data_IF_739410305011
#
_entry.id   IF_739410305011
#
_cell.length_a   1.000
_cell.length_b   1.000
_cell.length_c   1.000
_cell.angle_alpha   90.00
_cell.angle_beta   90.00
_cell.angle_gamma   90.00
#
_symmetry.space_group_name_H-M   'P 1'
#
loop_
_entity.id
_entity.type
_entity.pdbx_description
1 polymer ?
#
# COMPACT_ATOMS: atom_id res chain seq x y z
N UNK A 1 -26.16 -34.29 16.22
CA UNK A 1 -25.98 -32.83 16.42
C UNK A 1 -24.25 -33.30 16.50
N UNK A 2 -24.16 -33.46 14.57
CA UNK A 2 -22.65 -33.41 14.07
C UNK A 2 -21.68 -32.40 14.04
N UNK A 3 -20.91 -32.22 14.37
CA UNK A 3 -19.56 -31.72 14.46
C UNK A 3 -18.93 -30.72 12.80
N UNK A 4 -19.90 -29.58 12.58
CA UNK A 4 -19.16 -28.98 11.62
C UNK A 4 -17.30 -29.04 11.33
N UNK A 5 -16.94 -29.77 10.29
CA UNK A 5 -15.69 -29.69 10.21
C UNK A 5 -15.85 -28.76 9.27
N UNK A 6 -15.21 -27.51 9.26
CA UNK A 6 -15.41 -26.80 8.17
C UNK A 6 -13.64 -27.23 7.29
N UNK A 7 -13.80 -27.73 6.10
CA UNK A 7 -12.25 -28.17 6.19
C UNK A 7 -11.99 -26.78 5.22
N UNK A 8 -10.63 -26.53 5.60
CA UNK A 8 -9.95 -25.61 5.21
C UNK A 8 -9.54 -26.20 4.19
N UNK A 9 -9.91 -25.64 2.62
CA UNK A 9 -9.41 -25.64 1.33
C UNK A 9 -8.01 -24.96 1.60
N UNK A 10 -6.74 -25.79 1.65
CA UNK A 10 -5.48 -25.75 1.16
C UNK A 10 -5.34 -24.54 -0.60
N UNK A 11 -5.21 -23.47 -0.58
CA UNK A 11 -4.95 -23.35 -1.58
C UNK A 11 -3.70 -23.60 -2.54
N UNK A 12 -4.62 -23.93 -3.99
CA UNK A 12 -3.79 -24.40 -4.71
C UNK A 12 -2.82 -23.70 -5.40
N UNK A 13 -1.25 -24.08 -5.60
CA UNK A 13 -0.26 -23.10 -6.37
C UNK A 13 -0.65 -22.27 -7.17
N UNK A 14 -2.11 -22.62 -8.35
CA UNK A 14 -2.76 -22.12 -8.64
C UNK A 14 -3.64 -20.90 -8.43
N UNK A 15 -3.74 -20.59 -7.39
CA UNK A 15 -4.29 -19.37 -6.87
C UNK A 15 -3.08 -18.37 -5.87
N UNK A 16 -1.65 -18.65 -6.20
CA UNK A 16 -0.66 -18.09 -5.38
C UNK A 16 0.15 -17.81 -6.66
N UNK A 17 -0.16 -16.34 -7.11
CA UNK A 17 0.70 -16.14 -8.44
C UNK A 17 1.94 -15.20 -7.73
N UNK A 18 3.07 -15.09 -7.85
CA UNK A 18 4.36 -14.06 -7.49
C UNK A 18 4.63 -13.71 -8.97
N UNK A 19 4.82 -12.49 -9.48
CA UNK A 19 4.81 -11.97 -10.57
C UNK A 19 5.70 -10.41 -10.38
N UNK A 20 5.83 -9.84 -11.26
CA UNK A 20 6.87 -8.68 -11.69
C UNK A 20 5.52 -7.88 -12.23
N UNK A 21 4.76 -7.25 -11.72
CA UNK A 21 3.73 -6.34 -12.53
C UNK A 21 4.72 -4.97 -12.65
N UNK A 22 4.97 -4.20 -13.99
CA UNK A 22 5.65 -3.24 -14.33
C UNK A 22 4.59 -1.85 -13.85
N UNK A 23 3.30 -2.21 -14.20
CA UNK A 23 2.46 -1.04 -14.45
C UNK A 23 1.66 -0.61 -13.03
N UNK A 24 1.34 -1.87 -12.07
CA UNK A 24 1.68 -1.91 -10.68
C UNK A 24 2.29 -1.39 -9.39
N UNK A 25 3.68 -2.34 -10.51
CA UNK A 25 4.74 -1.67 -9.90
C UNK A 25 5.24 -0.21 -9.38
N UNK A 26 5.03 0.62 -11.03
CA UNK A 26 5.54 1.86 -11.29
C UNK A 26 3.82 2.66 -10.41
N UNK A 27 2.91 2.68 -10.36
CA UNK A 27 1.68 3.24 -9.87
C UNK A 27 1.95 2.92 -8.15
N UNK A 28 2.27 2.27 -8.09
CA UNK A 28 2.52 2.03 -6.74
C UNK A 28 3.73 2.75 -5.63
N UNK A 29 4.50 3.05 -6.68
CA UNK A 29 6.16 4.70 -6.63
C UNK A 29 5.55 5.75 -6.93
N UNK A 30 4.81 5.93 -7.58
CA UNK A 30 4.34 6.91 -7.98
C UNK A 30 3.31 7.44 -6.64
N UNK A 31 2.32 6.40 -5.89
CA UNK A 31 1.61 6.47 -4.75
C UNK A 31 2.01 7.56 -3.34
N UNK A 32 4.01 6.53 -3.49
CA UNK A 32 4.35 6.69 -2.25
C UNK A 32 5.16 8.02 -2.51
N UNK A 33 5.27 8.42 -3.62
CA UNK A 33 5.88 10.15 -3.87
C UNK A 33 4.81 10.65 -3.88
N UNK A 34 3.23 10.85 -3.65
CA UNK A 34 2.52 11.72 -3.68
C UNK A 34 2.18 11.73 -1.76
N UNK A 35 2.34 10.36 -0.77
CA UNK A 35 1.90 10.18 0.50
C UNK A 35 3.59 10.47 1.05
N UNK A 36 4.49 11.06 0.58
CA UNK A 36 6.13 10.40 1.13
C UNK A 36 6.05 10.71 3.19
N UNK A 37 5.20 11.72 3.50
CA UNK A 37 5.04 12.66 4.32
C UNK A 37 4.23 11.33 5.78
N UNK A 38 3.24 10.28 4.70
CA UNK A 38 2.48 10.15 5.72
C UNK A 38 3.31 8.53 5.73
N UNK A 39 4.06 7.93 4.67
CA UNK A 39 4.51 6.63 4.58
C UNK A 39 6.24 6.72 5.28
N UNK A 40 7.18 7.06 6.51
CA UNK A 40 7.82 7.15 6.47
C UNK A 40 8.58 5.86 6.80
N UNK A 41 10.28 5.53 6.08
CA UNK A 41 10.52 4.39 5.77
C UNK A 41 10.20 3.79 4.72
N UNK A 42 9.84 5.01 3.72
CA UNK A 42 10.27 4.10 2.09
C UNK A 42 11.34 4.34 1.69
N UNK A 43 11.86 3.33 -0.05
CA UNK A 43 13.00 3.83 -0.15
C UNK A 43 13.65 5.51 0.22
N UNK A 44 14.70 5.49 0.11
CA UNK A 44 14.99 7.15 0.20
C UNK A 44 15.07 7.90 -1.23
N UNK A 45 15.05 7.02 -2.44
CA UNK A 45 14.49 7.27 -3.43
C UNK A 45 13.16 8.00 -3.57
N UNK A 46 12.37 8.29 -2.99
CA UNK A 46 10.83 8.08 -2.61
C UNK A 46 11.05 10.03 -2.21
N UNK A 47 11.74 10.17 -1.19
CA UNK A 47 11.77 11.88 -0.71
C UNK A 47 13.05 12.03 -1.32
N UNK A 48 13.16 11.61 -1.81
CA UNK A 48 14.66 12.46 -2.64
C UNK A 48 14.08 12.77 -3.87
N UNK A 49 12.77 11.98 -4.42
CA UNK A 49 11.88 12.48 -5.65
C UNK A 49 10.99 13.21 -5.50
N UNK A 50 10.03 13.20 -4.23
CA UNK A 50 9.30 13.88 -3.68
C UNK A 50 9.87 15.89 -3.36
N UNK A 51 10.99 15.52 -2.84
CA UNK A 51 12.17 16.68 -2.54
C UNK A 51 12.34 17.70 -3.92
N UNK A 52 12.47 16.51 -5.16
CA UNK A 52 12.50 17.30 -6.31
C UNK A 52 11.52 17.96 -6.92
N UNK A 53 10.08 18.04 -6.67
CA UNK A 53 9.04 18.40 -7.65
C UNK A 53 8.74 19.82 -6.82
N UNK A 54 8.41 20.75 -7.41
CA UNK A 54 8.10 21.96 -7.19
C UNK A 54 6.62 21.41 -5.98
N UNK A 55 6.08 22.83 -6.09
CA UNK A 55 4.76 22.68 -4.92
C UNK A 55 3.67 22.35 -6.06
N UNK A 56 3.93 23.47 -7.65
CA UNK A 56 3.28 22.81 -8.68
C UNK A 56 2.83 21.63 -9.12
N UNK A 57 4.27 21.05 -9.62
CA UNK A 57 4.60 19.42 -9.68
C UNK A 57 4.10 18.48 -8.39
N UNK A 58 4.11 18.91 -7.74
CA UNK A 58 3.34 17.93 -6.71
C UNK A 58 2.27 17.83 -6.45
N UNK A 59 1.28 19.21 -5.78
CA UNK A 59 0.18 19.23 -6.53
C UNK A 59 -0.61 18.27 -7.69
N UNK A 60 0.04 18.61 -9.02
CA UNK A 60 -0.49 17.85 -10.00
C UNK A 60 -0.35 16.64 -10.25
N UNK A 61 0.94 15.88 -9.50
CA UNK A 61 1.22 14.49 -8.80
C UNK A 61 -0.18 14.06 -8.22
N UNK A 62 -0.21 14.72 -6.94
CA UNK A 62 -1.08 14.29 -6.19
C UNK A 62 -2.56 13.94 -6.75
N UNK A 63 -2.79 14.99 -7.65
CA UNK A 63 -4.14 15.13 -8.52
C UNK A 63 -4.22 13.94 -9.06
N UNK A 64 -3.24 13.36 -9.75
CA UNK A 64 -3.85 12.48 -10.78
C UNK A 64 -3.39 11.48 -10.14
N UNK A 65 -2.33 11.19 -9.19
CA UNK A 65 -1.96 9.81 -8.32
C UNK A 65 -3.37 9.51 -7.61
N UNK A 66 -4.20 10.41 -6.54
CA UNK A 66 -4.77 10.32 -5.61
C UNK A 66 -6.03 10.56 -6.23
N UNK A 67 -6.32 11.78 -6.17
CA UNK A 67 -7.93 12.16 -6.79
C UNK A 67 -8.33 11.10 -8.29
N UNK A 68 -7.25 11.11 -9.31
CA UNK A 68 -7.81 10.08 -10.39
C UNK A 68 -7.18 8.81 -10.29
N UNK A 69 -7.08 8.25 -8.70
CA UNK A 69 -6.82 7.02 -8.75
C UNK A 69 -7.55 5.94 -9.41
N UNK A 70 -8.69 5.13 -9.48
CA UNK A 70 -8.98 4.38 -9.82
C UNK A 70 -9.45 4.70 -11.55
N UNK A 71 -9.06 5.55 -11.65
CA UNK A 71 -8.76 6.06 -13.70
C UNK A 71 -7.63 5.21 -13.82
N UNK A 72 -6.99 5.54 -13.03
CA UNK A 72 -5.66 5.09 -13.19
C UNK A 72 -4.92 3.60 -12.91
N UNK A 73 -5.88 2.79 -12.60
CA UNK A 73 -5.51 1.22 -11.96
C UNK A 73 -5.94 0.93 -13.28
N UNK A 74 -4.62 -0.21 -13.59
CA UNK A 74 -4.98 -0.99 -14.94
C UNK A 74 -5.99 -2.06 -14.45
N UNK A 75 -6.68 -2.49 -15.36
CA UNK A 75 -7.45 -3.51 -15.67
C UNK A 75 -6.95 -4.94 -15.65
N UNK A 76 -6.12 -4.85 -16.95
CA UNK A 76 -5.41 -6.15 -17.35
C UNK A 76 -3.93 -5.82 -16.98
N UNK A 77 -3.20 -7.13 -16.90
CA UNK A 77 -1.59 -7.32 -17.00
C UNK A 77 -1.03 -6.91 -18.20
N UNK A 78 -0.72 -6.19 -17.97
CA UNK A 78 0.95 -4.73 -19.17
C UNK A 78 2.27 -6.14 -18.79
N UNK A 79 2.75 -5.90 -20.31
CA UNK A 79 3.74 -6.18 -20.66
C UNK A 79 5.18 -5.26 -19.89
N UNK A 80 4.69 -3.41 -20.16
CA UNK A 80 5.58 -2.92 -19.49
C UNK A 80 4.20 -1.10 -19.35
N UNK A 81 5.12 -0.14 -18.86
CA UNK A 81 4.14 0.89 -18.60
C UNK A 81 3.93 1.52 -20.14
N UNK A 82 4.69 1.69 -20.95
CA UNK A 82 4.63 2.42 -22.43
C UNK A 82 3.44 1.82 -22.99
N UNK A 83 3.58 0.71 -22.75
CA UNK A 83 1.85 0.24 -23.33
C UNK A 83 0.78 0.16 -22.70
N UNK A 84 0.69 0.13 -21.52
CA UNK A 84 0.02 0.77 -20.70
C UNK A 84 -0.77 2.47 -20.89
N UNK A 85 0.41 2.97 -20.90
CA UNK A 85 -0.02 4.64 -21.11
C UNK A 85 -0.48 4.25 -22.99
N UNK A 86 -0.01 3.70 -23.41
CA UNK A 86 -0.49 3.57 -24.84
C UNK A 86 -2.00 3.37 -24.87
N UNK A 87 -2.20 2.66 -24.25
CA UNK A 87 -3.98 2.04 -23.97
C UNK A 87 -4.88 2.89 -23.44
N UNK A 88 -4.45 4.15 -22.51
CA UNK A 88 -4.70 5.32 -21.57
C UNK A 88 -5.11 6.43 -22.95
N UNK A 89 -3.97 6.14 -23.93
CA UNK A 89 -4.19 7.32 -24.56
C UNK A 89 -5.32 7.31 -25.89
N UNK A 90 -5.37 5.97 -25.76
CA UNK A 90 -6.59 5.24 -27.04
C UNK A 90 -7.78 5.11 -26.55
N UNK A 91 -7.80 5.05 -25.07
CA UNK A 91 -9.10 5.26 -24.18
C UNK A 91 -9.89 6.25 -24.82
N UNK A 92 -11.54 5.88 -24.33
CA UNK A 92 -12.58 6.83 -24.06
C UNK A 92 -12.55 7.59 -23.64
N UNK A 93 -12.60 9.20 -23.26
CA UNK A 93 -12.40 10.08 -21.78
C UNK A 93 -13.55 9.70 -21.30
N UNK A 94 -14.86 9.49 -21.67
CA UNK A 94 -16.10 9.28 -21.23
C UNK A 94 -16.05 8.53 -19.91
N UNK A 95 -15.45 6.92 -20.78
CA UNK A 95 -15.24 5.36 -20.41
C UNK A 95 -14.38 5.58 -19.19
N UNK A 96 -13.62 6.15 -19.32
CA UNK A 96 -11.96 6.34 -18.16
C UNK A 96 -12.66 7.01 -17.03
N UNK A 97 -13.64 8.41 -17.32
CA UNK A 97 -14.10 8.77 -16.15
C UNK A 97 -15.14 7.84 -15.30
N UNK A 98 -16.29 7.39 -15.92
CA UNK A 98 -17.12 6.23 -15.50
C UNK A 98 -16.50 5.25 -15.00
N UNK A 99 -15.60 4.59 -15.00
CA UNK A 99 -14.90 3.39 -14.48
C UNK A 99 -14.17 3.94 -13.59
N UNK A 100 -13.57 5.28 -12.84
CA UNK A 100 -13.16 5.10 -11.54
C UNK A 100 -14.58 5.87 -10.76
N UNK A 101 -15.51 6.47 -11.33
CA UNK A 101 -17.15 6.61 -10.67
C UNK A 101 -17.93 5.59 -10.20
N UNK A 102 -17.69 4.30 -11.28
CA UNK A 102 -18.16 3.04 -10.32
C UNK A 102 -17.74 2.12 -9.23
N UNK A 103 -15.97 3.10 -9.18
CA UNK A 103 -15.54 2.14 -8.22
C UNK A 103 -15.91 3.00 -7.09
N UNK A 104 -15.70 4.43 -7.13
CA UNK A 104 -16.70 5.22 -5.76
C UNK A 104 -17.77 4.56 -5.34
N UNK A 105 -18.80 4.61 -6.32
CA UNK A 105 -20.53 3.71 -6.05
C UNK A 105 -20.01 2.30 -5.37
N UNK A 106 -18.84 0.96 -5.89
CA UNK A 106 -18.59 0.31 -5.15
C UNK A 106 -18.14 0.08 -3.54
N UNK A 107 -17.20 1.32 -3.50
CA UNK A 107 -16.60 0.77 -2.49
C UNK A 107 -17.10 2.52 -1.32
N UNK A 108 -17.22 1.27 0.11
CA UNK A 108 -18.05 2.50 0.85
C UNK A 108 -17.46 2.37 2.52
N UNK A 109 -16.89 2.78 2.44
CA UNK A 109 -15.95 2.72 4.81
C UNK A 109 -16.79 3.04 5.44
N UNK A 110 -17.85 4.29 5.27
CA UNK A 110 -18.71 4.32 6.24
C UNK A 110 -20.48 4.06 5.89
N UNK A 111 -20.98 3.56 4.67
CA UNK A 111 -21.95 3.01 4.88
C UNK A 111 -22.53 1.97 5.68
N UNK A 112 -23.16 2.03 6.31
CA UNK A 112 -24.11 0.50 6.70
C UNK A 112 -24.27 -0.54 5.31
N UNK A 113 -24.73 -1.57 5.55
CA UNK A 113 -25.53 -2.44 4.72
C UNK A 113 -26.55 -1.52 3.40
N UNK A 114 -27.43 -1.27 4.22
CA UNK A 114 -28.30 -0.54 3.26
C UNK A 114 -27.97 0.49 1.81
N UNK A 115 -26.81 1.36 2.97
CA UNK A 115 -26.08 2.37 2.25
C UNK A 115 -25.01 2.04 0.88
N UNK A 116 -24.73 0.50 1.14
CA UNK A 116 -23.61 0.32 0.24
C UNK A 116 -24.47 -0.14 -1.24
N UNK A 117 -26.19 -0.71 -0.63
CA UNK A 117 -27.03 -0.75 -2.16
C UNK A 117 -27.24 -0.16 -2.98
N UNK A 118 -27.39 1.39 -1.85
CA UNK A 118 -28.16 2.34 -2.60
C UNK A 118 -27.42 2.79 -4.20
N UNK A 119 -28.06 2.98 -5.33
CA UNK A 119 -27.48 3.48 -6.41
C UNK A 119 -27.48 4.92 -6.21
N UNK A 120 -26.11 5.15 -6.45
CA UNK A 120 -25.31 6.80 -6.70
C UNK A 120 -26.60 7.84 -7.76
N UNK A 121 -26.90 8.87 -7.58
CA UNK A 121 -27.13 9.46 -8.49
C UNK A 121 -26.42 10.64 -8.73
N UNK A 122 -25.21 10.29 -9.91
CA UNK A 122 -24.23 10.93 -10.58
C UNK A 122 -25.00 12.69 -10.82
N UNK A 123 -25.93 12.38 -11.51
CA UNK A 123 -26.54 13.85 -12.30
C UNK A 123 -26.06 14.74 -11.15
N UNK A 124 -26.87 14.36 -9.58
CA UNK A 124 -26.96 15.19 -8.64
C UNK A 124 -25.28 15.72 -7.88
N UNK A 125 -24.97 14.19 -7.83
CA UNK A 125 -23.25 14.51 -7.31
C UNK A 125 -22.61 15.36 -8.08
N UNK A 126 -22.52 15.33 -9.60
CA UNK A 126 -21.86 16.23 -10.56
C UNK A 126 -22.71 17.63 -10.47
N UNK A 127 -23.64 17.99 -9.84
CA UNK A 127 -24.22 19.19 -9.64
C UNK A 127 -23.03 19.97 -9.56
N UNK A 128 -22.33 20.16 -8.67
CA UNK A 128 -21.61 21.26 -7.82
C UNK A 128 -20.46 20.33 -7.36
N UNK A 129 -19.17 21.06 -7.23
CA UNK A 129 -17.69 21.14 -6.52
C UNK A 129 -18.23 20.09 -5.26
N UNK A 130 -19.14 20.58 -4.39
CA UNK A 130 -19.36 21.10 -2.87
C UNK A 130 -20.49 19.32 -3.18
N UNK A 131 -21.03 19.79 -3.89
CA UNK A 131 -22.07 18.07 -3.88
C UNK A 131 -21.21 16.80 -4.09
N UNK A 132 -20.26 17.01 -4.56
CA UNK A 132 -19.26 15.83 -5.04
C UNK A 132 -17.96 15.42 -4.07
N UNK A 133 -18.07 16.62 -3.46
CA UNK A 133 -16.71 16.56 -2.10
C UNK A 133 -17.84 16.02 -0.82
N UNK A 134 -18.87 16.49 -0.45
CA UNK A 134 -19.51 15.61 0.17
C UNK A 134 -19.70 14.14 0.13
N UNK A 135 -20.22 13.77 -1.26
CA UNK A 135 -20.25 12.43 -1.90
C UNK A 135 -19.23 11.84 -1.08
N UNK A 136 -17.75 12.27 -1.76
CA UNK A 136 -16.83 11.84 -1.53
C UNK A 136 -16.62 11.60 0.24
N UNK A 137 -16.96 12.53 0.99
CA UNK A 137 -16.59 12.62 2.39
C UNK A 137 -17.75 11.54 3.29
N UNK A 138 -18.66 11.25 2.60
CA UNK A 138 -19.94 10.49 2.99
C UNK A 138 -19.18 9.11 2.75
N UNK A 139 -18.91 8.74 1.66
CA UNK A 139 -18.43 7.16 1.38
C UNK A 139 -17.33 6.90 1.91
N UNK A 140 -15.95 8.11 1.95
CA UNK A 140 -14.73 7.21 2.64
C UNK A 140 -14.38 7.97 3.93
N UNK A 141 -15.45 9.27 4.48
CA UNK A 141 -14.67 9.58 5.68
C UNK A 141 -14.14 10.83 5.47
N UNK A 142 -14.35 12.48 6.25
CA UNK A 142 -13.97 13.28 6.29
C UNK A 142 -12.56 13.15 6.38
N UNK A 143 -12.13 12.66 7.12
CA UNK A 143 -10.46 12.32 7.67
C UNK A 143 -9.38 11.99 6.26
N UNK A 144 -10.01 11.24 5.06
CA UNK A 144 -9.87 10.74 4.07
C UNK A 144 -10.26 11.49 2.78
N UNK A 145 -10.75 12.46 2.79
CA UNK A 145 -11.19 13.28 1.45
C UNK A 145 -9.94 15.20 2.04
N UNK A 146 -9.17 15.00 0.93
CA UNK A 146 -8.74 16.47 0.86
C UNK A 146 -9.45 17.00 -0.10
N UNK A 147 -10.02 18.17 0.77
CA UNK A 147 -10.80 19.06 0.47
C UNK A 147 -10.53 19.83 -0.86
N UNK A 148 -9.37 20.40 -0.72
CA UNK A 148 -9.04 21.29 -1.94
C UNK A 148 -8.02 20.50 -2.95
N UNK A 149 -7.85 19.13 -2.72
CA UNK A 149 -7.36 18.24 -4.06
C UNK A 149 -8.72 17.77 -4.17
N UNK A 150 -9.96 17.51 -3.84
CA UNK A 150 -10.99 16.67 -4.65
C UNK A 150 -11.96 18.15 -5.34
N UNK A 151 -11.91 19.04 -4.36
CA UNK A 151 -12.38 20.39 -5.41
C UNK A 151 -12.08 20.31 -6.73
N UNK A 152 -10.21 20.75 -7.02
CA UNK A 152 -9.89 20.46 -8.34
C UNK A 152 -10.30 19.08 -9.02
N UNK A 153 -10.01 18.33 -8.26
CA UNK A 153 -10.67 16.97 -9.25
C UNK A 153 -12.00 16.92 -9.55
N UNK A 154 -12.30 17.59 -9.32
CA UNK A 154 -14.21 17.67 -9.78
C UNK A 154 -13.98 18.58 -10.81
N UNK A 155 -12.78 19.50 -11.16
CA UNK A 155 -13.19 20.74 -12.73
C UNK A 155 -13.00 19.83 -13.39
N UNK A 156 -12.03 18.75 -13.62
CA UNK A 156 -11.72 17.86 -14.43
C UNK A 156 -12.72 16.38 -14.78
N UNK A 157 -13.59 16.18 -13.62
CA UNK A 157 -14.19 14.80 -13.42
C UNK A 157 -15.79 15.38 -14.07
N UNK A 158 -15.59 16.60 -14.62
CA UNK A 158 -16.93 17.43 -14.80
C UNK A 158 -16.39 17.28 -16.57
N UNK A 159 -15.14 17.45 -17.14
CA UNK A 159 -14.51 17.28 -18.26
C UNK A 159 -13.98 16.37 -18.18
N UNK A 160 -14.41 15.24 -18.84
CA UNK A 160 -13.70 14.29 -19.25
C UNK A 160 -12.66 14.57 -20.25
N UNK A 161 -12.85 14.73 -20.99
CA UNK A 161 -11.61 15.09 -22.34
C UNK A 161 -9.88 16.24 -21.19
N UNK A 162 -10.30 16.90 -20.37
CA UNK A 162 -9.14 17.35 -19.64
C UNK A 162 -8.35 16.66 -18.84
N UNK A 163 -9.95 15.83 -17.92
CA UNK A 163 -9.06 14.55 -17.29
C UNK A 163 -8.49 13.72 -18.04
N UNK A 164 -8.67 13.07 -18.86
CA UNK A 164 -7.87 12.00 -19.89
C UNK A 164 -6.42 12.76 -20.44
N UNK A 165 -6.38 13.96 -20.79
CA UNK A 165 -5.51 14.41 -21.36
C UNK A 165 -4.36 15.23 -19.94
N UNK A 166 -4.71 15.47 -18.90
CA UNK A 166 -4.09 15.75 -17.76
C UNK A 166 -3.42 14.32 -17.38
N UNK A 167 -3.94 13.11 -16.90
CA UNK A 167 -3.48 12.13 -16.48
C UNK A 167 -2.52 11.39 -17.66
N UNK A 168 -2.90 11.45 -18.65
CA UNK A 168 -2.02 11.01 -20.08
C UNK A 168 -0.27 11.41 -19.75
N UNK A 169 -0.53 13.68 -19.95
CA UNK A 169 0.31 13.78 -19.74
C UNK A 169 1.67 13.76 -18.57
N UNK A 170 0.63 13.46 -17.27
CA UNK A 170 1.41 13.47 -16.60
C UNK A 170 2.13 12.47 -16.09
N UNK A 171 1.38 10.93 -16.77
CA UNK A 171 2.20 10.17 -16.28
C UNK A 171 3.19 9.66 -17.33
N UNK A 172 3.15 10.18 -18.47
CA UNK A 172 4.03 10.17 -19.25
C UNK A 172 5.48 10.83 -19.58
N UNK A 173 4.86 12.04 -18.56
CA UNK A 173 5.74 12.83 -18.27
C UNK A 173 6.59 12.70 -16.44
N UNK A 174 5.91 11.94 -15.55
CA UNK A 174 6.47 11.50 -14.74
C UNK A 174 7.29 10.34 -14.92
N UNK A 175 6.63 9.39 -15.49
CA UNK A 175 7.53 8.17 -15.91
C UNK A 175 9.11 8.43 -16.59
N UNK A 176 9.01 9.37 -17.58
CA UNK A 176 10.25 9.54 -18.24
C UNK A 176 11.19 10.22 -17.93
N UNK A 177 10.65 11.12 -16.69
CA UNK A 177 11.46 12.65 -15.75
C UNK A 177 12.34 11.50 -14.62
N UNK A 178 11.79 10.33 -14.19
CA UNK A 178 11.74 10.23 -12.91
C UNK A 178 12.23 8.27 -12.70
N UNK A 179 10.82 8.17 -13.40
CA UNK A 179 10.79 6.75 -12.68
C UNK A 179 11.35 5.57 -13.70
N UNK A 180 11.31 5.30 -15.10
CA UNK A 180 11.67 4.68 -15.99
C UNK A 180 13.13 3.97 -16.14
N UNK A 181 14.18 5.37 -15.58
CA UNK A 181 15.56 4.61 -15.35
C UNK A 181 15.67 3.93 -13.86
N UNK A 182 14.96 4.44 -13.01
CA UNK A 182 14.88 3.74 -11.35
C UNK A 182 14.37 2.75 -11.99
N UNK A 183 13.04 2.43 -12.19
CA UNK A 183 12.76 1.28 -12.52
C UNK A 183 13.62 -0.06 -13.34
N UNK A 184 14.34 0.65 -14.13
CA UNK A 184 15.27 -0.14 -15.14
C UNK A 184 16.52 -0.70 -13.98
N UNK A 185 16.74 0.20 -13.16
CA UNK A 185 17.61 -0.21 -12.25
C UNK A 185 17.31 -1.21 -11.37
N UNK A 186 16.16 -1.39 -11.09
CA UNK A 186 15.35 -1.96 -10.16
C UNK A 186 15.05 -3.62 -10.50
N UNK A 187 14.97 -3.68 -11.41
CA UNK A 187 13.63 -4.38 -11.88
C UNK A 187 15.09 -5.91 -11.84
N UNK A 188 16.39 -6.10 -12.13
CA UNK A 188 16.63 -7.31 -11.63
C UNK A 188 16.62 -8.06 -10.28
N UNK A 189 16.60 -6.83 -9.28
CA UNK A 189 16.29 -7.35 -7.96
C UNK A 189 14.75 -7.29 -7.70
N UNK A 190 14.18 -6.86 -8.35
CA UNK A 190 12.79 -7.37 -8.70
C UNK A 190 12.16 -8.57 -9.06
N UNK A 191 13.14 -9.36 -10.26
CA UNK A 191 12.98 -10.30 -10.81
C UNK A 191 13.73 -11.66 -9.78
N UNK A 192 14.63 -11.34 -9.19
CA UNK A 192 15.58 -11.74 -8.20
C UNK A 192 14.87 -12.61 -6.77
N UNK A 193 13.66 -11.56 -6.59
CA UNK A 193 12.90 -11.45 -5.79
C UNK A 193 11.33 -12.40 -6.00
N UNK A 194 10.94 -12.23 -7.08
CA UNK A 194 9.98 -13.43 -7.95
C UNK A 194 10.72 -14.53 -7.85
N UNK A 195 11.40 -15.04 -8.18
CA UNK A 195 12.24 -15.77 -8.67
C UNK A 195 12.55 -16.71 -6.94
N UNK A 196 12.65 -16.53 -5.70
CA UNK A 196 13.35 -16.73 -4.87
C UNK A 196 11.93 -16.96 -4.00
N UNK A 197 10.81 -16.36 -4.29
CA UNK A 197 9.81 -16.43 -3.62
C UNK A 197 9.07 -17.95 -4.52
N UNK A 198 9.30 -17.49 -5.65
CA UNK A 198 7.98 -19.15 -7.10
C UNK A 198 9.36 -20.26 -6.39
N UNK A 199 10.27 -20.54 -5.91
CA UNK A 199 11.04 -21.35 -5.76
C UNK A 199 10.62 -21.94 -4.12
N UNK A 200 9.46 -20.88 -3.40
CA UNK A 200 9.66 -21.57 -1.89
C UNK A 200 8.51 -22.88 -1.62
N UNK A 201 8.23 -23.61 -0.35
CA UNK A 201 7.07 -24.00 -0.46
C UNK A 201 6.08 -23.54 0.15
N UNK A 202 5.40 -23.87 0.01
CA UNK A 202 3.84 -23.13 0.67
C UNK A 202 3.01 -24.35 1.13
N UNK A 203 3.24 -26.14 0.92
CA UNK A 203 2.71 -26.73 1.89
C UNK A 203 2.25 -26.93 3.10
N UNK A 204 1.05 -26.93 3.46
CA UNK A 204 0.41 -27.33 4.21
C UNK A 204 -0.02 -25.49 4.95
N UNK A 205 0.15 -24.15 4.49
CA UNK A 205 -0.03 -23.14 4.87
C UNK A 205 -1.19 -22.39 4.02
N UNK A 206 -2.40 -21.62 5.05
CA UNK A 206 -3.11 -21.13 4.63
C UNK A 206 -2.86 -19.63 3.40
N UNK A 207 -3.94 -19.29 2.94
CA UNK A 207 -3.73 -18.01 2.53
C UNK A 207 -3.06 -17.03 3.29
N UNK A 208 -3.50 -16.57 4.50
CA UNK A 208 -3.21 -15.58 5.11
C UNK A 208 -1.49 -16.19 5.91
N UNK A 209 -1.16 -17.46 5.93
CA UNK A 209 0.20 -17.59 6.34
C UNK A 209 1.16 -17.63 5.10
N UNK A 210 0.50 -17.37 3.99
CA UNK A 210 1.46 -17.39 2.74
C UNK A 210 1.70 -15.79 2.49
N UNK A 211 0.80 -14.99 2.54
CA UNK A 211 1.26 -13.50 2.59
C UNK A 211 1.92 -12.94 4.08
N UNK A 212 1.79 -13.34 5.44
CA UNK A 212 2.85 -13.08 6.18
C UNK A 212 4.46 -13.96 5.58
N UNK A 213 4.37 -15.06 5.25
CA UNK A 213 5.71 -15.06 4.98
C UNK A 213 6.36 -14.78 3.99
N UNK A 214 5.12 -14.15 2.80
CA UNK A 214 6.06 -13.43 1.31
C UNK A 214 6.33 -11.68 1.97
N UNK A 215 5.58 -11.36 2.56
CA UNK A 215 5.27 -9.41 2.88
C UNK A 215 6.29 -9.18 3.98
N UNK A 216 6.58 -10.39 4.91
CA UNK A 216 6.89 -10.27 6.21
C UNK A 216 6.56 -9.41 7.30
N UNK A 217 5.11 -9.50 6.84
CA UNK A 217 4.45 -8.43 8.06
C UNK A 217 3.10 -9.33 8.56
N UNK A 218 3.35 -8.57 9.79
CA UNK A 218 1.73 -9.60 10.54
C UNK A 218 0.45 -8.88 9.80
N UNK A 219 -0.31 -9.52 8.93
CA UNK A 219 -1.12 -9.13 8.41
C UNK A 219 -2.37 -9.59 9.60
N UNK A 220 -3.48 -8.60 9.63
CA UNK A 220 -4.41 -8.79 10.67
C UNK A 220 -5.25 -9.62 9.69
N UNK A 221 -5.80 -10.59 10.36
CA UNK A 221 -6.89 -11.73 10.02
C UNK A 221 -8.18 -11.57 9.21
N UNK A 222 -8.75 -10.56 10.01
CA UNK A 222 -10.12 -9.82 10.16
C UNK A 222 -10.06 -9.18 8.78
N UNK A 223 -9.40 -8.31 8.24
CA UNK A 223 -9.05 -7.72 7.18
C UNK A 223 -8.39 -7.76 6.16
N UNK A 224 -7.35 -9.39 6.12
CA UNK A 224 -7.19 -9.99 5.37
C UNK A 224 -8.79 -11.26 4.89
N UNK A 225 -9.43 -11.40 5.65
CA UNK A 225 -10.54 -12.54 5.50
C UNK A 225 -11.62 -11.62 4.66
N UNK A 226 -11.37 -10.20 4.84
CA UNK A 226 -12.56 -9.52 4.11
C UNK A 226 -12.10 -8.94 2.30
N UNK A 227 -10.86 -8.96 2.23
CA UNK A 227 -10.56 -8.64 1.72
C UNK A 227 -9.93 -9.87 0.86
N UNK A 228 -9.90 -11.38 0.81
CA UNK A 228 -9.38 -12.44 0.26
C UNK A 228 -10.44 -13.42 -0.19
N UNK A 229 -11.78 -12.93 0.87
CA UNK A 229 -12.74 -13.53 0.21
C UNK A 229 -13.32 -14.36 -0.79
N UNK A 230 -13.56 -13.62 -1.46
CA UNK A 230 -13.66 -13.48 -2.86
C UNK A 230 -13.13 -13.35 -4.04
N UNK A 231 -12.05 -13.67 -4.04
CA UNK A 231 -10.94 -13.81 -5.11
C UNK A 231 -10.39 -15.00 -5.40
N UNK A 232 -10.11 -15.29 -6.52
CA UNK A 232 -10.15 -16.26 -7.28
C UNK A 232 -8.34 -16.86 -6.64
N UNK A 233 -7.78 -15.19 -7.06
CA UNK A 233 -6.25 -15.47 -7.25
C UNK A 233 -5.85 -14.24 -6.30
N UNK A 234 -4.76 -14.47 -5.67
CA UNK A 234 -3.70 -13.60 -5.00
C UNK A 234 -2.51 -13.48 -5.82
N UNK A 235 -2.15 -12.50 -5.89
CA UNK A 235 -1.07 -11.88 -6.95
C UNK A 235 0.17 -10.84 -5.89
N UNK A 236 1.12 -11.40 -5.66
CA UNK A 236 2.11 -10.70 -4.99
C UNK A 236 3.11 -9.85 -5.97
N UNK A 237 3.82 -8.93 -5.35
CA UNK A 237 4.00 -8.29 -6.73
C UNK A 237 5.26 -7.76 -6.01
N UNK A 238 6.09 -7.78 -5.74
CA UNK A 238 7.26 -6.80 -5.40
C UNK A 238 7.82 -5.42 -5.91
N UNK A 239 8.41 -4.77 -4.65
CA UNK A 239 8.39 -3.46 -5.07
C UNK A 239 9.71 -2.80 -3.92
N UNK A 240 10.28 -2.14 -4.86
CA UNK A 240 11.66 -1.52 -4.80
C UNK A 240 11.64 -0.65 -3.71
N UNK A 241 10.60 0.15 -3.50
CA UNK A 241 10.30 1.62 -3.07
C UNK A 241 9.50 1.50 -1.84
N UNK A 242 8.61 0.71 -1.61
CA UNK A 242 7.17 0.77 -0.37
C UNK A 242 7.91 0.77 0.87
N UNK A 243 9.17 -0.25 0.92
CA UNK A 243 9.61 -0.31 1.96
C UNK A 243 9.01 -1.15 3.01
N UNK A 244 8.25 -1.22 4.51
CA UNK A 244 8.28 -1.89 4.88
C UNK A 244 6.50 -1.95 4.71
N UNK A 245 5.70 -1.37 3.88
CA UNK A 245 4.11 -1.23 3.88
C UNK A 245 4.15 -2.47 2.91
N UNK A 246 2.65 -2.86 2.66
CA UNK A 246 1.90 -3.55 2.29
C UNK A 246 0.88 -2.83 1.84
N UNK A 247 0.58 -3.02 0.04
CA UNK A 247 -0.78 -2.09 -0.50
C UNK A 247 -1.37 -3.26 -0.94
N UNK A 248 -2.84 -3.33 -1.06
CA UNK A 248 -3.88 -4.30 -1.69
C UNK A 248 -4.98 -3.55 -2.76
N UNK A 249 -4.94 -4.01 -3.47
CA UNK A 249 -5.89 -3.73 -4.87
C UNK A 249 -6.42 -4.86 -5.23
N UNK A 250 -7.54 -4.87 -5.25
CA UNK A 250 -8.61 -5.50 -6.37
C UNK A 250 -8.81 -5.16 -7.69
N UNK A 251 -8.82 -6.17 -8.88
CA UNK A 251 -8.72 -5.88 -9.72
C UNK A 251 -9.43 -7.36 -10.64
N UNK A 252 -10.62 -7.49 -11.50
CA UNK A 252 -10.40 -8.42 -11.54
C UNK A 252 -11.48 -9.32 -10.35
N UNK A 253 -11.00 -10.33 -10.65
CA UNK A 253 -11.48 -11.71 -9.54
C UNK A 253 -9.71 -11.80 -8.81
N UNK A 254 -8.91 -11.03 -8.87
CA UNK A 254 -8.00 -10.89 -8.18
C UNK A 254 -7.44 -10.23 -6.86
N UNK A 255 -6.77 -10.58 -6.30
CA UNK A 255 -6.18 -9.36 -5.18
C UNK A 255 -4.47 -9.50 -5.51
N UNK A 256 -4.20 -8.53 -5.89
CA UNK A 256 -2.69 -7.89 -6.17
C UNK A 256 -2.17 -7.27 -4.62
N UNK A 257 -1.44 -8.12 -4.29
CA UNK A 257 -0.33 -7.70 -2.89
C UNK A 257 0.48 -7.19 -3.13
N UNK A 258 1.06 -6.00 -2.99
CA UNK A 258 2.41 -5.19 -3.49
C UNK A 258 3.04 -4.80 -1.71
N UNK A 259 4.22 -5.80 -2.19
CA UNK A 259 5.46 -5.55 -0.91
C UNK A 259 6.68 -5.05 -1.54
N UNK A 260 7.26 -4.93 -0.09
CA UNK A 260 8.63 -4.70 -0.36
C UNK A 260 9.43 -5.54 -0.78
N UNK A 261 10.42 -5.52 -1.82
CA UNK A 261 11.18 -6.52 -2.43
C UNK A 261 12.07 -7.07 -1.33
N UNK A 262 11.91 -8.29 -1.13
CA UNK A 262 12.77 -9.11 -0.10
C UNK A 262 13.14 -10.57 -0.57
N UNK A 263 13.31 -11.54 0.16
CA UNK A 263 13.55 -12.64 -0.03
C UNK A 263 12.83 -13.70 0.88
N UNK A 264 12.66 -14.82 0.95
CA UNK A 264 12.70 -16.04 1.91
C UNK A 264 13.51 -16.09 3.35
N UNK A 265 13.26 -15.87 4.36
CA UNK A 265 14.34 -15.60 5.74
C UNK A 265 14.72 -17.40 5.62
N UNK A 266 14.61 -18.20 4.87
CA UNK A 266 15.42 -19.38 4.22
C UNK A 266 15.76 -19.83 3.26
N UNK A 267 15.98 -18.88 2.96
CA UNK A 267 16.71 -18.98 1.35
C UNK A 267 17.74 -19.76 1.46
N UNK A 268 18.14 -20.60 0.64
CA UNK A 268 19.32 -21.61 -0.12
C UNK A 268 20.67 -20.59 -0.47
N UNK A 269 20.09 -19.37 -1.00
CA UNK A 269 20.85 -18.35 -1.74
C UNK A 269 20.45 -16.81 -1.28
N UNK A 270 21.58 -16.68 -0.81
CA UNK A 270 21.35 -15.06 -0.01
C UNK A 270 21.41 -14.02 -1.36
N UNK A 271 20.95 -12.84 -2.03
CA UNK A 271 20.80 -12.09 -2.34
C UNK A 271 21.32 -10.62 -1.43
N UNK A 272 22.32 -9.82 -1.27
CA UNK A 272 23.02 -9.02 -0.68
C UNK A 272 22.08 -7.93 -0.66
N UNK A 273 21.59 -7.43 -2.13
CA UNK A 273 20.65 -6.54 -2.03
C UNK A 273 19.24 -6.19 -1.67
N UNK A 274 18.65 -7.42 -1.84
CA UNK A 274 17.68 -7.75 -0.99
C UNK A 274 17.37 -7.64 0.65
N UNK A 275 18.84 -8.25 0.94
CA UNK A 275 18.69 -8.54 2.37
C UNK A 275 19.18 -6.87 2.56
N UNK A 276 19.88 -6.08 2.33
CA UNK A 276 20.14 -4.54 3.12
C UNK A 276 18.97 -4.07 2.76
N UNK A 277 18.23 -4.29 1.53
CA UNK A 277 17.11 -3.48 1.57
C UNK A 277 16.38 -3.45 2.56
N UNK A 278 15.63 -5.07 3.18
CA UNK A 278 15.12 -5.11 4.53
C UNK A 278 15.83 -4.72 5.74
N UNK A 279 17.05 -4.74 5.57
CA UNK A 279 17.49 -4.34 6.95
C UNK A 279 17.31 -2.89 7.15
N UNK A 280 17.74 -2.74 6.01
CA UNK A 280 17.29 -1.00 6.32
C UNK A 280 16.51 -0.24 6.26
N UNK A 281 15.22 -0.99 5.41
CA UNK A 281 14.04 -0.31 6.23
C UNK A 281 13.55 -0.42 7.85
N UNK A 282 13.79 -1.81 8.53
CA UNK A 282 13.86 -2.26 9.57
C UNK A 282 14.40 -1.17 10.43
N UNK A 283 15.93 -1.16 10.44
CA UNK A 283 16.79 -0.20 11.05
C UNK A 283 16.64 1.28 10.85
N UNK A 284 16.55 1.85 9.91
CA UNK A 284 15.30 3.00 9.85
C UNK A 284 14.40 3.55 11.01
N UNK A 285 13.66 2.40 11.30
CA UNK A 285 12.30 2.62 12.21
C UNK A 285 12.93 2.07 13.66
N UNK A 286 14.53 2.23 13.97
CA UNK A 286 14.82 2.28 15.50
C UNK A 286 15.49 3.26 15.45
N UNK A 287 16.39 4.29 14.51
CA UNK A 287 17.31 5.34 14.25
C UNK A 287 16.87 6.48 14.39
N UNK A 288 15.78 6.83 15.41
CA UNK A 288 15.59 8.13 15.88
C UNK A 288 14.53 7.81 17.70
N UNK A 289 15.10 9.15 18.09
CA UNK A 289 15.18 8.87 19.75
C UNK A 289 13.68 8.61 19.97
N UNK A 290 12.44 9.50 19.35
CA UNK A 290 11.18 9.47 20.08
C UNK A 290 10.39 7.80 20.08
N UNK A 291 10.85 7.35 18.68
CA UNK A 291 10.53 5.93 18.49
C UNK A 291 10.87 5.14 19.75
N UNK A 292 12.18 5.17 19.98
CA UNK A 292 13.24 4.30 20.91
C UNK A 292 12.28 4.63 22.19
N UNK A 293 11.97 6.02 22.66
CA UNK A 293 11.36 6.01 23.68
C UNK A 293 10.18 5.35 23.87
N UNK A 294 8.93 5.80 22.61
CA UNK A 294 8.04 4.62 22.57
C UNK A 294 7.79 3.47 22.93
N UNK A 295 8.97 2.75 22.34
CA UNK A 295 9.59 1.58 22.18
C UNK A 295 9.93 0.78 23.98
N UNK A 296 10.60 1.78 24.43
CA UNK A 296 11.30 1.43 25.62
C UNK A 296 9.85 1.88 26.78
N UNK A 297 8.93 2.26 26.35
CA UNK A 297 7.86 3.19 27.24
C UNK A 297 7.09 1.78 27.43
N UNK A 298 6.66 1.04 26.21
CA UNK A 298 5.70 0.34 25.68
C UNK A 298 6.44 -1.21 26.81
N UNK A 299 7.46 -1.61 26.29
CA UNK A 299 8.43 -2.56 27.06
C UNK A 299 8.26 -2.25 28.60
N UNK A 300 8.54 -1.11 29.31
CA UNK A 300 7.94 -1.18 30.65
C UNK A 300 6.77 -1.17 31.41
N UNK A 301 5.35 -0.96 30.28
CA UNK A 301 4.52 -0.68 31.00
C UNK A 301 3.51 -2.24 30.02
N UNK A 302 4.07 -2.72 29.67
CA UNK A 302 3.20 -3.39 29.12
C UNK A 302 2.38 -3.11 27.84
N UNK A 303 1.12 -3.50 27.62
CA UNK A 303 0.22 -3.11 26.29
C UNK A 303 -0.35 -1.37 26.93
N UNK A 304 -0.25 -0.71 26.04
CA UNK A 304 -0.34 0.53 26.15
C UNK A 304 -1.36 1.31 24.96
N UNK A 305 -2.49 1.95 25.47
CA UNK A 305 -3.62 2.60 24.49
C UNK A 305 -2.91 3.55 23.91
N UNK A 306 -3.59 4.17 22.55
CA UNK A 306 -2.52 5.28 21.31
C UNK A 306 -2.55 6.39 22.75
N UNK A 307 -3.60 6.83 22.89
CA UNK A 307 -4.00 8.20 23.67
C UNK A 307 -3.12 8.44 25.06
N UNK A 308 -2.55 6.91 25.28
CA UNK A 308 -2.08 7.16 26.73
C UNK A 308 -0.34 7.37 25.96
N UNK A 309 0.04 6.93 25.12
CA UNK A 309 1.32 7.26 24.67
C UNK A 309 1.06 8.41 23.78
N UNK A 310 -0.15 8.88 23.24
CA UNK A 310 0.49 10.89 22.81
C UNK A 310 0.50 11.84 24.52
N UNK A 311 0.17 11.18 25.53
CA UNK A 311 -0.27 11.85 26.69
C UNK A 311 1.04 11.44 27.74
N UNK A 312 1.38 11.10 27.15
CA UNK A 312 3.19 10.59 28.12
C UNK A 312 4.19 11.00 26.84
N UNK A 313 4.70 11.11 25.95
CA UNK A 313 5.56 11.49 24.67
C UNK A 313 4.98 13.13 24.59
N UNK A 314 4.26 13.75 24.65
CA UNK A 314 3.58 15.16 24.98
C UNK A 314 4.14 15.65 23.33
N UNK A 315 4.13 15.10 22.12
CA UNK A 315 3.84 15.25 20.90
C UNK A 315 2.21 15.44 20.56
N UNK A 316 2.19 16.14 19.40
CA UNK A 316 0.92 16.28 18.47
C UNK A 316 0.09 14.90 18.08
N UNK A 317 -0.43 15.05 18.27
CA UNK A 317 -1.42 13.57 17.82
C UNK A 317 -1.45 13.26 16.58
N UNK A 318 -0.64 13.47 15.51
CA UNK A 318 -0.68 13.25 13.97
C UNK A 318 1.13 12.58 14.33
N UNK A 319 2.03 13.53 15.15
CA UNK A 319 3.09 13.02 14.93
C UNK A 319 3.66 11.53 15.48
N UNK A 320 2.50 11.56 16.59
CA UNK A 320 2.65 10.06 17.58
C UNK A 320 1.93 8.99 16.80
N UNK A 321 1.09 9.34 15.93
CA UNK A 321 0.21 8.35 15.29
C UNK A 321 1.11 8.18 14.00
N UNK A 322 1.93 8.64 13.70
CA UNK A 322 2.88 8.55 12.09
C UNK A 322 3.93 7.96 13.07
N UNK A 323 4.36 7.58 14.15
CA UNK A 323 5.72 6.78 15.04
C UNK A 323 4.70 5.22 15.10
N UNK A 324 3.87 5.67 15.65
CA UNK A 324 3.35 4.12 15.67
C UNK A 324 2.92 3.48 14.70
N UNK A 325 2.18 4.38 13.37
CA UNK A 325 2.06 3.70 11.93
C UNK A 325 3.40 3.12 11.60
N UNK A 326 5.47 3.79 11.72
CA UNK A 326 6.12 3.10 11.15
C UNK A 326 7.12 2.10 12.12
N UNK A 327 6.33 1.94 13.49
CA UNK A 327 6.53 0.87 14.62
C UNK A 327 6.12 -0.03 14.37
N UNK A 328 4.70 0.11 13.53
CA UNK A 328 3.46 -1.20 13.48
C UNK A 328 3.66 -1.43 12.44
N UNK A 329 3.98 -1.22 10.88
CA UNK A 329 4.74 -1.66 9.60
C UNK A 329 5.75 -2.41 9.93
N UNK A 330 6.93 -2.48 10.72
CA UNK A 330 8.36 -2.38 10.90
C UNK A 330 8.37 -3.77 11.73
N UNK A 331 7.13 -4.19 12.40
CA UNK A 331 6.93 -5.07 13.38
C UNK A 331 7.24 -5.24 14.48
N UNK A 332 8.02 -3.77 14.87
CA UNK A 332 8.16 -4.32 16.36
C UNK A 332 7.21 -3.66 17.10
N UNK A 333 6.07 -3.22 16.64
CA UNK A 333 4.24 -3.29 17.47
C UNK A 333 3.49 -3.65 16.76
N UNK A 334 3.07 -4.79 17.69
CA UNK A 334 1.50 -5.00 17.35
C UNK A 334 0.22 -4.34 17.85
N UNK A 335 -0.84 -4.03 16.86
CA UNK A 335 -1.41 -3.19 17.10
C UNK A 335 -2.67 -4.23 17.48
N UNK A 336 -3.63 -3.66 18.31
CA UNK A 336 -4.99 -4.76 18.21
C UNK A 336 -6.11 -3.54 18.99
N UNK A 337 -7.09 -3.62 18.42
CA UNK A 337 -8.26 -3.04 19.14
C UNK A 337 -8.42 -3.29 20.47
N UNK A 338 -9.05 -2.45 21.35
CA UNK A 338 -9.36 -2.64 22.51
C UNK A 338 -10.66 -2.16 22.77
N UNK A 339 -11.81 -2.45 22.85
CA UNK A 339 -12.75 -1.34 23.37
C UNK A 339 -12.79 -0.19 22.56
N UNK A 340 -12.56 -0.71 21.04
CA UNK A 340 -12.35 0.62 19.98
C UNK A 340 -11.91 1.18 19.47
N UNK A 341 -10.69 1.53 20.98
CA UNK A 341 -9.52 1.82 20.79
C UNK A 341 -8.27 1.35 20.35
N UNK A 342 -7.40 2.00 19.73
CA UNK A 342 -6.27 1.28 18.98
C UNK A 342 -5.10 1.08 20.38
N UNK A 343 -4.76 -0.33 20.72
CA UNK A 343 -3.66 -0.49 21.53
C UNK A 343 -2.28 -1.64 21.13
N UNK A 344 -1.23 -1.29 21.71
CA UNK A 344 0.26 -1.49 20.90
C UNK A 344 1.10 -2.48 22.30
N UNK A 345 1.81 -3.13 21.79
CA UNK A 345 2.51 -4.10 22.51
C UNK A 345 3.87 -4.36 21.69
N UNK A 346 5.17 -4.57 22.58
CA UNK A 346 6.11 -4.57 22.03
C UNK A 346 6.04 -5.88 21.50
N UNK A 347 6.86 -6.05 19.89
CA UNK A 347 7.50 -7.14 19.37
C UNK A 347 9.04 -7.88 19.99
N UNK A 348 9.17 -8.08 21.07
CA UNK A 348 10.34 -8.41 21.31
C UNK A 348 10.96 -9.69 20.56
N UNK A 349 10.42 -10.13 19.52
CA UNK A 349 11.18 -11.35 18.47
C UNK A 349 11.29 -10.88 17.83
N UNK A 350 10.88 -9.36 16.90
CA UNK A 350 10.70 -8.44 15.77
C UNK A 350 12.26 -7.76 15.92
N UNK A 351 12.87 -7.39 16.91
CA UNK A 351 14.12 -6.54 17.60
C UNK A 351 14.97 -7.79 17.43
N UNK A 352 14.80 -8.80 17.84
CA UNK A 352 15.90 -9.73 18.23
C UNK A 352 16.51 -10.29 16.40
N UNK A 353 14.97 -10.44 15.67
CA UNK A 353 15.21 -11.04 14.39
C UNK A 353 16.31 -10.07 13.61
N UNK A 354 16.05 -9.09 13.89
CA UNK A 354 16.22 -7.42 13.14
C UNK A 354 18.01 -7.38 13.73
N UNK A 355 18.28 -7.26 14.70
CA UNK A 355 19.63 -7.35 15.04
C UNK A 355 20.74 -8.82 14.69
N UNK A 356 20.11 -10.18 14.52
CA UNK A 356 20.61 -10.99 14.47
C UNK A 356 20.65 -11.11 12.71
N UNK A 357 19.57 -10.52 11.71
CA UNK A 357 19.84 -10.41 9.99
C UNK A 357 20.83 -9.28 10.04
N UNK A 358 21.52 -8.23 10.72
CA UNK A 358 22.22 -7.18 10.98
C UNK A 358 23.54 -7.84 10.74
N UNK A 359 23.79 -8.33 11.99
CA UNK A 359 24.88 -9.58 12.33
C UNK A 359 25.31 -10.28 11.14
N UNK A 360 24.07 -10.98 10.60
CA UNK A 360 24.50 -11.61 9.84
C UNK A 360 25.06 -11.14 8.62
N UNK A 361 24.55 -10.18 8.14
CA UNK A 361 24.92 -9.26 7.06
C UNK A 361 26.17 -8.46 6.94
N UNK A 362 26.37 -8.32 8.16
CA UNK A 362 27.86 -7.71 8.08
C UNK A 362 28.86 -8.58 8.71
N UNK A 363 28.71 -9.53 9.72
CA UNK A 363 29.76 -10.21 9.66
C UNK A 363 29.75 -12.07 9.04
N UNK A 364 29.18 -12.02 8.42
CA UNK A 364 28.63 -13.64 7.28
C UNK A 364 28.45 -14.77 8.45
N UNK A 365 27.91 -14.57 9.55
CA UNK A 365 28.03 -15.77 10.76
C UNK A 365 26.44 -16.21 10.75
#
# INVERSE_FOLDING_TARGET
MAPFSATIEQPTREQVLIALDPVRNAIASMVLIARDEEMPGTHPWVTQTHEKLSSEELFRHKLVILGFFHAIQPENDWPNFNEYLNNLKDSDPVTLRDTMLNEYEKICINCDAAGQETPVNWKQVLASSDAYVNFLMERFGEKLVDVELETKAYEYVIDPVAMKKLIVNHLDWFWNKYLSAEFTRMEPILQESVKAFQSANYDGMSQLEIARYITGQDLDEESWDMMAKEVEQLVFIPNAHIGPYVTKLHYDNKLAVVFGARQPENASVRIPELDRADIVARMSALADDTRLSILQMIAANGEMRSQDIIDAIGLSQPSVSRYLKQLTVTGYLQERRVNGAKAYTLNSNRIEKTLKAVHKFLLGN
#
